data_IF_690566337537
#
_entry.id   IF_690566337537
#
_cell.length_a   1.000
_cell.length_b   1.000
_cell.length_c   1.000
_cell.angle_alpha   90.00
_cell.angle_beta   90.00
_cell.angle_gamma   90.00
#
_symmetry.space_group_name_H-M   'P 1'
#
loop_
_entity.id
_entity.type
_entity.pdbx_description
1 polymer ?
#
# COMPACT_ATOMS: atom_id res chain seq x y z
N UNK A 1 13.84 -23.89 -8.23
CA UNK A 1 12.91 -23.36 -8.38
C UNK A 1 12.97 -22.28 -8.89
N UNK A 2 13.62 -21.18 -7.62
CA UNK A 2 13.75 -19.31 -7.77
C UNK A 2 14.82 -19.49 -9.01
N UNK A 3 16.01 -20.14 -9.40
CA UNK A 3 17.11 -19.62 -10.31
C UNK A 3 16.08 -20.17 -12.12
N UNK A 4 15.08 -21.24 -12.22
CA UNK A 4 14.58 -21.24 -13.16
C UNK A 4 13.83 -20.10 -13.66
N UNK A 5 12.73 -19.26 -12.41
CA UNK A 5 12.01 -18.18 -12.72
C UNK A 5 12.72 -17.31 -13.21
N UNK A 6 13.99 -17.02 -12.51
CA UNK A 6 14.69 -15.84 -12.64
C UNK A 6 15.41 -15.96 -14.50
N UNK A 7 15.30 -16.98 -14.68
CA UNK A 7 16.06 -16.94 -16.13
C UNK A 7 14.82 -16.85 -17.07
N UNK A 8 13.38 -17.46 -16.76
CA UNK A 8 12.24 -16.99 -17.80
C UNK A 8 12.01 -15.74 -17.58
N UNK A 9 11.57 -15.20 -16.44
CA UNK A 9 11.29 -13.44 -16.30
C UNK A 9 12.24 -12.69 -16.96
N UNK A 10 13.15 -13.12 -16.78
CA UNK A 10 14.53 -12.64 -17.86
C UNK A 10 13.88 -11.83 -19.77
N UNK A 11 13.43 -13.31 -19.97
CA UNK A 11 13.01 -13.07 -21.10
C UNK A 11 11.85 -12.05 -21.48
N UNK A 12 11.61 -12.33 -20.82
CA UNK A 12 9.73 -11.48 -20.69
C UNK A 12 10.32 -9.82 -20.37
N UNK A 13 11.40 -9.70 -19.12
CA UNK A 13 11.79 -8.51 -19.00
C UNK A 13 12.50 -7.90 -20.67
N UNK A 14 13.20 -8.56 -21.34
CA UNK A 14 13.45 -8.46 -22.15
C UNK A 14 12.75 -7.84 -23.65
N UNK A 15 11.59 -8.52 -23.38
CA UNK A 15 10.37 -8.78 -25.21
C UNK A 15 10.20 -7.41 -24.17
N UNK A 16 9.69 -7.30 -23.48
CA UNK A 16 8.14 -6.26 -22.71
C UNK A 16 8.83 -5.06 -23.52
N UNK A 17 7.77 -4.22 -24.51
CA UNK A 17 7.54 -3.13 -24.45
C UNK A 17 6.98 -1.87 -23.39
N UNK A 18 6.69 -2.35 -22.35
CA UNK A 18 6.10 -1.54 -21.11
C UNK A 18 6.24 -2.35 -20.39
N UNK A 19 6.67 -1.30 -19.06
CA UNK A 19 7.27 -1.48 -17.62
C UNK A 19 5.84 -0.94 -16.53
N UNK A 20 5.40 -1.55 -15.81
CA UNK A 20 3.99 -0.86 -14.39
C UNK A 20 4.56 -1.25 -13.80
N UNK A 21 4.78 -0.21 -12.71
CA UNK A 21 5.61 -0.17 -11.31
C UNK A 21 4.16 0.30 -10.56
N UNK A 22 4.25 0.45 -9.37
CA UNK A 22 3.66 1.50 -8.08
C UNK A 22 4.82 2.15 -7.58
N UNK A 23 4.53 2.98 -6.29
CA UNK A 23 5.68 3.83 -5.99
C UNK A 23 5.57 3.77 -4.36
N UNK A 24 6.35 3.74 -3.49
CA UNK A 24 6.64 3.52 -1.96
C UNK A 24 6.26 4.88 -2.33
N UNK A 25 6.72 6.36 -2.15
CA UNK A 25 7.00 7.54 -1.86
C UNK A 25 6.81 8.11 -3.33
N UNK A 26 6.20 9.80 -3.94
CA UNK A 26 6.88 10.52 -4.73
C UNK A 26 7.19 11.90 -4.46
N UNK A 27 8.58 12.06 -4.21
CA UNK A 27 8.70 13.35 -4.41
C UNK A 27 8.07 14.43 -5.02
N UNK A 28 7.07 15.64 -4.11
CA UNK A 28 6.92 16.62 -5.22
C UNK A 28 7.27 17.64 -6.00
N UNK A 29 8.73 18.28 -5.36
CA UNK A 29 9.56 19.39 -5.44
C UNK A 29 10.26 18.67 -7.08
N UNK A 30 10.82 17.36 -7.17
CA UNK A 30 11.42 16.76 -8.14
C UNK A 30 10.59 16.04 -9.28
N UNK A 31 9.60 15.42 -8.81
CA UNK A 31 8.62 14.79 -9.58
C UNK A 31 9.63 12.94 -9.50
N UNK A 32 10.59 12.97 -8.60
CA UNK A 32 10.81 11.46 -8.15
C UNK A 32 9.60 11.08 -7.52
N UNK A 33 10.25 9.58 -7.94
CA UNK A 33 9.39 8.27 -7.66
C UNK A 33 10.28 7.13 -7.16
N UNK A 34 9.68 6.70 -5.65
CA UNK A 34 10.70 6.29 -4.89
C UNK A 34 10.05 4.34 -5.08
N UNK A 35 10.82 3.62 -5.34
CA UNK A 35 10.60 1.64 -5.04
C UNK A 35 11.47 1.12 -4.38
N UNK A 36 11.06 0.54 -3.42
CA UNK A 36 12.09 -0.47 -2.66
C UNK A 36 11.76 -1.26 -2.96
N UNK A 37 13.12 -2.20 -2.92
CA UNK A 37 13.05 -3.83 -3.90
C UNK A 37 14.29 -4.32 -3.00
N UNK A 38 14.28 -5.51 -3.29
CA UNK A 38 14.84 -7.16 -2.71
C UNK A 38 16.19 -7.47 -3.90
N UNK A 39 15.55 -7.74 -4.69
CA UNK A 39 15.48 -9.20 -5.73
C UNK A 39 16.02 -8.31 -7.37
N UNK A 40 15.89 -6.77 -7.49
CA UNK A 40 16.20 -5.89 -8.60
C UNK A 40 15.42 -5.90 -9.97
N UNK A 41 14.14 -6.61 -9.57
CA UNK A 41 12.85 -6.91 -10.33
C UNK A 41 12.08 -5.89 -10.60
N UNK A 42 12.48 -4.88 -9.92
CA UNK A 42 11.53 -3.62 -10.17
C UNK A 42 12.50 -2.91 -11.44
N UNK A 43 13.88 -2.41 -10.47
CA UNK A 43 15.06 -2.11 -11.45
C UNK A 43 14.59 -3.05 -12.85
N UNK A 44 14.76 -4.03 -13.13
CA UNK A 44 14.24 -4.54 -14.47
C UNK A 44 13.27 -4.28 -15.23
N UNK A 45 12.20 -4.23 -14.68
CA UNK A 45 10.70 -3.94 -14.86
C UNK A 45 10.49 -2.41 -14.92
N UNK A 46 11.15 -1.32 -14.52
CA UNK A 46 11.50 0.02 -14.75
C UNK A 46 12.59 0.53 -15.99
N UNK A 47 13.60 -0.22 -15.79
CA UNK A 47 14.75 0.28 -16.67
C UNK A 47 15.30 -0.47 -18.15
N UNK A 48 13.88 -1.72 -18.31
CA UNK A 48 14.54 -2.72 -19.64
C UNK A 48 13.78 -1.90 -20.21
N UNK A 49 11.84 -1.91 -20.40
CA UNK A 49 11.29 -1.95 -21.05
C UNK A 49 10.95 -0.26 -21.61
N UNK A 50 10.66 0.16 -22.97
CA UNK A 50 10.94 1.35 -23.54
C UNK A 50 10.16 2.22 -22.70
N UNK A 51 8.84 1.87 -22.61
CA UNK A 51 8.19 2.77 -21.70
C UNK A 51 8.14 2.58 -20.25
N UNK A 52 7.87 3.39 -19.19
CA UNK A 52 7.55 3.07 -17.59
C UNK A 52 6.43 4.04 -17.26
N UNK A 53 5.31 2.72 -16.66
CA UNK A 53 4.19 3.85 -16.16
C UNK A 53 3.94 3.25 -14.49
N UNK A 54 3.79 4.66 -13.98
CA UNK A 54 4.10 4.13 -12.46
C UNK A 54 2.79 4.20 -12.06
N UNK A 55 2.47 3.52 -10.96
CA UNK A 55 0.65 4.18 -10.84
C UNK A 55 0.60 4.07 -9.57
N UNK A 56 0.72 4.74 -8.92
CA UNK A 56 0.47 5.40 -7.31
C UNK A 56 -0.41 6.45 -6.84
N UNK A 57 -1.39 6.20 -5.64
CA UNK A 57 -2.40 6.55 -5.29
C UNK A 57 -1.70 8.25 -4.53
N UNK A 58 -2.54 9.06 -4.23
CA UNK A 58 -2.61 10.68 -4.26
C UNK A 58 -1.84 10.24 -2.53
N UNK A 59 -1.61 9.53 -1.78
CA UNK A 59 -1.12 9.46 -0.54
C UNK A 59 0.43 8.92 -0.52
N UNK A 60 1.07 8.76 -1.33
CA UNK A 60 2.25 8.75 -1.92
C UNK A 60 3.23 9.47 -1.97
N UNK A 61 2.24 10.77 -2.47
CA UNK A 61 2.84 12.29 -2.79
C UNK A 61 3.66 12.80 -1.15
N UNK A 62 4.43 13.37 -1.04
CA UNK A 62 5.31 13.82 0.17
C UNK A 62 6.21 15.70 -0.88
N UNK A 63 5.88 16.25 0.11
CA UNK A 63 6.69 17.61 -0.50
C UNK A 63 8.37 17.61 -1.15
N UNK A 64 9.19 16.68 -0.30
CA UNK A 64 10.63 17.33 -0.80
C UNK A 64 11.35 15.43 -0.76
N UNK A 65 12.62 15.73 -1.51
CA UNK A 65 13.29 14.13 -1.64
C UNK A 65 13.49 13.80 -0.21
N UNK A 66 14.02 14.26 0.59
CA UNK A 66 14.14 14.15 1.97
C UNK A 66 13.31 13.66 2.70
N UNK A 67 11.58 13.90 2.35
CA UNK A 67 10.75 13.50 3.35
C UNK A 67 10.47 11.80 2.61
N UNK A 68 10.64 11.75 1.32
CA UNK A 68 10.15 10.72 0.57
C UNK A 68 11.08 9.48 0.75
N UNK A 69 12.61 10.25 1.08
CA UNK A 69 13.86 8.68 1.66
C UNK A 69 13.36 8.16 3.26
N UNK A 70 12.78 9.57 3.82
CA UNK A 70 12.02 9.30 5.32
C UNK A 70 10.87 8.17 5.54
N UNK A 71 10.20 8.34 4.54
CA UNK A 71 9.15 7.35 4.18
C UNK A 71 9.49 5.90 4.24
N UNK A 72 10.75 5.77 2.77
CA UNK A 72 11.03 4.61 2.39
C UNK A 72 12.27 4.10 3.48
N UNK A 73 12.87 4.50 4.55
CA UNK A 73 13.78 3.87 5.55
C UNK A 73 12.33 3.83 6.71
N UNK A 74 11.84 4.65 7.15
CA UNK A 74 11.23 3.94 8.15
C UNK A 74 9.88 2.76 7.92
N UNK A 75 9.54 2.88 6.33
CA UNK A 75 8.82 1.67 6.23
C UNK A 75 9.23 0.78 5.95
N UNK A 76 10.90 0.53 5.54
CA UNK A 76 11.22 -0.84 5.35
C UNK A 76 12.11 -1.34 6.90
N UNK A 77 12.40 -0.51 8.09
CA UNK A 77 12.60 -0.80 9.69
C UNK A 77 11.18 -1.27 10.29
N UNK A 78 10.28 -0.41 9.77
CA UNK A 78 8.70 -1.34 10.45
C UNK A 78 8.40 -2.48 9.59
N UNK A 79 9.24 -2.50 8.71
CA UNK A 79 9.30 -4.54 8.06
C UNK A 79 9.57 -5.44 8.23
N UNK A 80 10.70 -4.75 9.83
CA UNK A 80 11.20 -5.57 10.39
C UNK A 80 12.91 -5.76 9.36
N UNK A 81 13.18 -4.89 8.33
CA UNK A 81 14.10 -5.21 8.07
C UNK A 81 15.47 -4.26 8.57
N UNK A 82 16.67 -4.15 8.53
CA UNK A 82 18.07 -3.12 9.40
C UNK A 82 17.91 -1.72 7.99
N UNK A 83 17.69 -1.86 7.21
CA UNK A 83 17.39 -1.20 5.82
C UNK A 83 16.42 -1.36 4.91
N UNK A 84 16.52 -0.37 3.61
CA UNK A 84 15.97 -0.89 2.44
C UNK A 84 17.05 -1.50 1.84
N UNK A 85 16.99 -2.67 1.07
CA UNK A 85 18.49 -3.26 0.42
C UNK A 85 18.64 -2.27 -0.77
N UNK A 86 17.61 -2.00 -1.07
CA UNK A 86 18.05 -1.01 -2.89
C UNK A 86 16.37 -0.09 -2.93
N UNK A 87 17.03 0.84 -3.11
CA UNK A 87 16.24 1.64 -3.47
C UNK A 87 16.29 2.14 -4.85
N UNK A 88 15.37 2.17 -5.85
CA UNK A 88 15.17 2.92 -7.25
C UNK A 88 14.76 4.38 -7.15
N UNK A 89 15.34 5.61 -7.64
CA UNK A 89 15.17 6.61 -7.58
C UNK A 89 14.55 7.38 -9.52
N UNK A 90 13.56 7.27 -9.68
CA UNK A 90 13.04 7.60 -11.30
C UNK A 90 12.35 9.06 -10.98
N UNK A 91 13.03 9.85 -11.88
CA UNK A 91 12.79 11.11 -11.96
C UNK A 91 12.01 11.72 -13.43
N UNK A 92 12.59 10.87 -14.33
CA UNK A 92 12.58 11.35 -15.72
C UNK A 92 12.78 10.00 -16.80
N UNK A 93 12.29 10.04 -18.17
CA UNK A 93 12.82 9.21 -18.85
C UNK A 93 13.97 9.26 -19.23
N UNK A 94 14.77 8.11 -19.44
CA UNK A 94 16.65 7.97 -19.69
C UNK A 94 16.90 9.37 -20.50
N UNK A 95 17.78 9.72 -19.90
CA UNK A 95 18.31 11.04 -21.16
C UNK A 95 19.70 11.30 -20.96
N UNK A 96 20.88 11.17 -22.13
CA UNK A 96 22.20 11.53 -22.21
C UNK A 96 22.70 12.79 -23.04
N UNK A 97 23.41 13.53 -22.42
CA UNK A 97 23.97 15.01 -23.00
C UNK A 97 24.88 14.38 -23.31
N UNK A 98 26.05 12.94 -23.11
CA UNK A 98 27.15 12.92 -23.66
C UNK A 98 27.33 12.52 -25.35
N UNK A 99 26.15 12.73 -25.95
CA UNK A 99 25.97 11.94 -27.39
C UNK A 99 26.25 13.09 -27.81
N UNK A 100 27.17 14.22 -28.47
CA UNK A 100 27.27 15.35 -29.53
C UNK A 100 26.99 16.39 -28.77
N UNK A 101 27.14 16.41 -27.17
CA UNK A 101 26.23 17.43 -26.41
C UNK A 101 24.75 17.46 -27.07
N UNK A 102 24.03 16.82 -27.59
CA UNK A 102 22.76 16.61 -27.66
C UNK A 102 21.70 15.67 -26.84
N UNK A 103 20.67 16.31 -26.01
CA UNK A 103 20.03 15.41 -25.52
C UNK A 103 19.08 14.53 -25.78
N UNK A 104 19.57 13.08 -25.83
CA UNK A 104 19.12 12.03 -26.67
C UNK A 104 18.48 11.23 -25.27
N UNK A 105 17.27 10.61 -25.85
CA UNK A 105 16.33 9.89 -24.85
C UNK A 105 16.69 8.23 -24.81
N UNK A 106 16.15 7.58 -23.91
CA UNK A 106 16.20 6.51 -24.26
C UNK A 106 17.67 5.41 -24.28
N UNK A 107 18.81 6.58 -23.66
CA UNK A 107 19.96 5.88 -23.90
C UNK A 107 20.34 4.88 -23.27
N UNK A 108 19.86 4.53 -21.73
CA UNK A 108 20.22 3.85 -20.48
C UNK A 108 18.90 2.99 -20.18
N UNK A 109 17.67 3.36 -20.64
CA UNK A 109 16.56 3.18 -19.91
C UNK A 109 15.32 3.65 -20.68
N UNK A 110 14.54 3.78 -19.99
CA UNK A 110 12.91 4.14 -21.00
C UNK A 110 13.01 5.06 -21.37
N UNK A 111 12.47 5.47 -22.98
CA UNK A 111 12.15 6.50 -23.55
C UNK A 111 11.32 7.61 -23.06
N UNK A 112 10.33 6.89 -22.62
CA UNK A 112 8.61 7.71 -22.43
C UNK A 112 8.71 7.23 -20.31
N UNK A 113 8.46 8.07 -19.76
CA UNK A 113 8.11 8.05 -18.37
C UNK A 113 6.52 8.43 -18.34
N UNK A 114 5.92 7.77 -17.28
CA UNK A 114 4.28 8.35 -17.44
C UNK A 114 3.83 8.49 -15.55
N UNK A 115 3.28 8.97 -15.14
CA UNK A 115 2.94 9.08 -13.83
C UNK A 115 1.17 8.84 -13.44
N UNK A 116 0.98 7.90 -13.16
CA UNK A 116 -0.72 8.29 -13.24
C UNK A 116 -1.39 8.14 -11.77
N UNK A 117 -1.87 8.99 -11.47
CA UNK A 117 -2.33 9.28 -9.97
C UNK A 117 -3.62 8.65 -9.70
N UNK A 118 -4.09 7.73 -9.11
CA UNK A 118 -5.05 6.94 -8.89
C UNK A 118 -5.42 7.52 -7.41
N UNK A 119 -6.82 8.09 -7.79
CA UNK A 119 -7.81 8.93 -6.62
C UNK A 119 -8.73 7.49 -5.94
N UNK A 120 -9.24 6.78 -7.03
CA UNK A 120 -9.91 5.40 -6.07
C UNK A 120 -10.62 5.29 -4.97
N UNK A 121 -11.50 6.30 -4.28
CA UNK A 121 -11.93 7.09 -3.18
C UNK A 121 -11.27 7.60 -2.47
N UNK A 122 -9.79 7.81 -2.59
CA UNK A 122 -8.78 8.40 -1.78
C UNK A 122 -9.42 9.92 -1.70
N UNK A 123 -9.97 10.89 -2.05
CA UNK A 123 -10.16 11.73 -2.01
C UNK A 123 -11.49 12.03 -0.93
N UNK A 124 -12.49 11.27 -1.38
CA UNK A 124 -13.81 10.74 0.01
C UNK A 124 -13.40 10.21 1.17
N UNK A 125 -12.01 9.25 1.33
CA UNK A 125 -11.29 9.68 2.22
C UNK A 125 -10.71 10.41 2.84
N UNK A 126 -10.27 11.12 2.35
CA UNK A 126 -9.65 12.27 2.82
C UNK A 126 -10.28 13.62 3.54
N UNK A 127 -11.88 13.72 3.17
CA UNK A 127 -12.56 14.44 3.57
C UNK A 127 -13.20 13.50 4.87
N UNK A 128 -13.07 12.93 5.19
CA UNK A 128 -13.17 12.39 6.63
C UNK A 128 -12.63 12.50 7.79
N UNK A 129 -13.23 12.76 8.85
CA UNK A 129 -11.74 12.99 9.74
C UNK A 129 -11.56 11.76 10.62
N UNK A 130 -11.92 10.57 10.31
CA UNK A 130 -11.48 9.35 11.05
C UNK A 130 -10.61 8.34 9.97
N UNK A 131 -11.28 8.01 8.71
CA UNK A 131 -10.74 7.33 7.66
C UNK A 131 -9.63 8.46 7.06
N UNK A 132 -9.50 9.37 7.46
CA UNK A 132 -8.18 10.14 6.24
C UNK A 132 -6.91 9.87 6.99
N UNK A 133 -6.63 9.23 8.21
CA UNK A 133 -5.33 8.45 8.87
C UNK A 133 -4.92 7.33 8.06
N UNK A 134 -6.02 6.85 7.60
CA UNK A 134 -5.52 5.74 6.59
C UNK A 134 -4.71 5.90 5.28
N UNK A 135 -4.62 6.84 4.62
CA UNK A 135 -4.11 7.31 3.84
C UNK A 135 -2.37 7.37 4.12
N UNK A 136 -1.89 8.29 5.68
CA UNK A 136 -0.80 7.68 6.20
C UNK A 136 -0.06 6.88 6.22
N UNK A 137 -0.95 5.56 5.44
CA UNK A 137 0.04 4.19 5.68
C UNK A 137 1.09 4.34 5.08
N UNK A 138 2.15 3.83 5.52
CA UNK A 138 3.36 3.66 4.56
C UNK A 138 3.51 1.95 4.06
N UNK A 139 2.63 1.25 3.93
CA UNK A 139 2.73 0.20 3.63
C UNK A 139 3.79 -0.66 3.99
N UNK A 140 3.97 -0.91 5.60
CA UNK A 140 5.34 -1.34 6.08
C UNK A 140 4.96 -2.73 6.93
N UNK A 141 3.87 -2.71 7.07
CA UNK A 141 2.94 -4.13 7.72
C UNK A 141 3.11 -4.59 9.05
N UNK A 142 4.21 -3.38 9.85
CA UNK A 142 4.10 -3.47 10.98
C UNK A 142 3.00 -3.85 11.76
N UNK A 143 1.68 -2.93 11.92
CA UNK A 143 0.71 -3.73 12.34
C UNK A 143 -0.13 -4.80 12.73
N UNK A 144 0.63 -5.62 11.20
CA UNK A 144 0.42 -7.29 11.09
C UNK A 144 0.88 -8.09 12.18
N UNK A 145 1.98 -7.63 12.40
CA UNK A 145 3.14 -8.32 13.35
C UNK A 145 2.40 -7.82 14.73
N UNK A 146 2.39 -7.05 14.69
CA UNK A 146 1.60 -6.82 16.11
C UNK A 146 -0.17 -7.05 16.10
N UNK A 147 -0.62 -7.63 15.24
CA UNK A 147 -1.65 -8.32 15.21
C UNK A 147 -2.00 -9.35 15.87
N UNK A 148 -2.49 -10.17 16.91
CA UNK A 148 -2.50 -11.25 18.00
C UNK A 148 -3.50 -12.50 16.80
N UNK A 149 -3.84 -11.81 15.94
CA UNK A 149 -4.66 -12.61 15.01
C UNK A 149 -3.86 -13.33 13.89
N UNK A 150 -3.02 -12.31 13.45
CA UNK A 150 -2.36 -12.45 12.31
C UNK A 150 -1.39 -13.66 12.30
N UNK A 151 -0.54 -14.05 13.08
CA UNK A 151 -0.17 -15.60 13.07
C UNK A 151 -0.70 -16.89 13.17
N UNK A 152 -2.44 -15.96 14.07
CA UNK A 152 -3.20 -17.58 14.08
C UNK A 152 -3.80 -18.11 13.02
N UNK A 153 -3.74 -17.00 12.09
CA UNK A 153 -4.48 -17.04 10.62
C UNK A 153 -3.71 -17.45 9.62
N UNK A 154 -1.91 -17.18 9.66
CA UNK A 154 -1.54 -16.91 8.75
C UNK A 154 -1.83 -16.36 7.76
N UNK A 155 -2.68 -14.91 7.54
CA UNK A 155 -2.70 -13.86 6.72
C UNK A 155 -3.88 -14.69 6.03
N UNK A 156 -4.36 -15.50 6.32
CA UNK A 156 -5.99 -16.19 5.52
C UNK A 156 -6.87 -15.52 6.55
N UNK A 157 -7.16 -14.51 6.69
CA UNK A 157 -8.24 -13.71 6.99
C UNK A 157 -8.43 -11.70 6.51
N UNK A 158 -9.26 -11.77 5.90
CA UNK A 158 -8.84 -10.42 4.78
C UNK A 158 -9.82 -10.62 3.26
N UNK A 159 -9.86 -9.49 2.60
CA UNK A 159 -9.70 -9.58 1.36
C UNK A 159 -8.38 -9.94 0.51
N UNK A 160 -7.77 -8.78 -0.28
CA UNK A 160 -6.54 -8.08 -0.81
C UNK A 160 -6.10 -7.83 0.19
N UNK A 161 -6.55 -6.67 1.28
CA UNK A 161 -5.79 -6.38 2.46
C UNK A 161 -6.28 -7.19 4.10
N UNK A 162 -5.77 -7.10 5.01
CA UNK A 162 -5.94 -7.58 5.93
C UNK A 162 -5.50 -6.75 7.17
N UNK A 163 -6.02 -7.67 8.22
CA UNK A 163 -6.12 -6.75 9.61
C UNK A 163 -7.04 -5.31 9.74
N UNK A 164 -7.14 -4.93 10.93
CA UNK A 164 -8.25 -3.55 10.90
C UNK A 164 -7.73 -2.52 9.82
N UNK A 165 -6.30 -2.26 9.45
CA UNK A 165 -6.40 -1.08 8.36
C UNK A 165 -6.39 -1.57 7.26
N UNK A 166 -6.38 -3.06 6.92
CA UNK A 166 -7.44 -3.65 5.58
C UNK A 166 -8.47 -4.02 5.71
N UNK A 167 -9.28 -3.67 6.81
CA UNK A 167 -10.86 -3.42 6.66
C UNK A 167 -11.44 -2.45 6.13
N UNK A 168 -10.20 -0.90 6.20
CA UNK A 168 -10.75 0.30 5.84
C UNK A 168 -9.94 0.65 4.19
N UNK A 169 -9.26 -0.13 3.83
CA UNK A 169 -8.53 -0.36 3.10
C UNK A 169 -9.50 -0.77 2.09
N UNK A 170 -9.92 -2.03 2.23
CA UNK A 170 -10.39 -3.01 1.48
C UNK A 170 -12.30 -2.44 1.07
N UNK A 171 -12.74 -1.37 1.86
CA UNK A 171 -14.09 -0.80 1.70
C UNK A 171 -14.35 0.20 1.06
N UNK A 172 -13.11 0.59 1.09
CA UNK A 172 -12.65 2.53 0.45
C UNK A 172 -12.24 1.69 -1.30
N UNK A 173 -11.32 0.96 -1.37
CA UNK A 173 -10.39 1.58 -2.49
C UNK A 173 -10.55 -0.20 -3.26
N UNK A 174 -11.01 -1.20 -2.80
CA UNK A 174 -11.03 -2.37 -3.72
C UNK A 174 -12.37 -3.80 -3.42
N UNK A 175 -13.13 -3.80 -2.48
CA UNK A 175 -13.70 -4.61 -1.85
C UNK A 175 -15.03 -4.60 -1.46
N UNK A 176 -15.12 -3.02 -0.82
CA UNK A 176 -16.59 -2.24 -0.85
C UNK A 176 -16.89 -2.50 0.80
N UNK A 177 -18.27 -2.38 1.25
CA UNK A 177 -18.31 -2.20 2.83
C UNK A 177 -18.64 -4.20 3.15
N UNK A 178 -18.87 -4.39 2.43
CA UNK A 178 -19.44 -5.86 2.29
C UNK A 178 -18.00 -6.84 2.68
N UNK A 179 -16.94 -6.65 1.86
CA UNK A 179 -16.16 -7.34 1.98
C UNK A 179 -15.26 -6.84 3.07
N UNK A 180 -15.25 -6.08 3.70
CA UNK A 180 -15.03 -5.35 4.75
C UNK A 180 -14.81 -5.71 5.83
N UNK A 181 -16.48 -6.14 6.15
CA UNK A 181 -17.34 -6.84 7.40
C UNK A 181 -16.79 -7.60 8.01
N UNK A 182 -16.32 -8.67 7.59
CA UNK A 182 -15.83 -10.07 8.03
C UNK A 182 -14.66 -9.24 9.06
N UNK A 183 -13.59 -8.79 8.13
CA UNK A 183 -12.62 -8.50 8.75
C UNK A 183 -12.33 -7.51 9.64
N UNK A 184 -13.50 -6.84 9.28
CA UNK A 184 -14.12 -5.35 10.92
C UNK A 184 -14.33 -6.39 11.84
N UNK A 185 -14.94 -7.00 11.60
CA UNK A 185 -15.49 -8.32 13.04
C UNK A 185 -13.95 -8.84 13.22
N UNK A 186 -13.47 -9.41 13.08
CA UNK A 186 -12.03 -9.95 13.00
C UNK A 186 -11.19 -9.37 14.15
N UNK A 187 -11.39 -7.56 14.13
CA UNK A 187 -10.42 -7.03 14.73
C UNK A 187 -11.13 -7.38 16.71
N UNK A 188 -9.99 -7.18 17.12
CA UNK A 188 -10.18 -6.80 18.54
C UNK A 188 -10.16 -6.12 19.71
N UNK A 189 -10.07 -4.53 18.11
CA UNK A 189 -9.26 -3.59 18.64
C UNK A 189 -8.83 -2.87 20.34
N UNK A 190 -7.23 -3.81 19.72
CA UNK A 190 -6.45 -3.63 21.43
C UNK A 190 -5.63 -2.75 21.19
N UNK A 191 -5.60 -2.20 20.19
CA UNK A 191 -4.94 -0.63 20.18
C UNK A 191 -3.29 -1.02 20.10
N UNK A 192 -2.70 -2.30 19.74
CA UNK A 192 -1.38 -2.53 19.82
C UNK A 192 -1.01 -1.94 18.36
N UNK A 193 -1.69 -2.09 17.78
CA UNK A 193 -1.30 -1.62 16.37
C UNK A 193 -1.06 -0.30 16.06
N UNK A 194 -2.15 0.67 16.95
CA UNK A 194 -1.84 1.90 16.82
C UNK A 194 -0.74 2.46 17.68
N UNK A 195 -0.37 1.44 18.97
CA UNK A 195 0.61 1.86 19.67
C UNK A 195 2.51 2.22 18.95
N UNK A 196 2.24 0.75 18.09
CA UNK A 196 3.74 0.64 17.44
C UNK A 196 3.52 1.64 15.83
N UNK A 197 2.26 2.17 15.57
CA UNK A 197 2.60 2.95 14.13
C UNK A 197 3.37 3.90 14.26
N UNK A 198 4.15 3.93 13.82
CA UNK A 198 5.36 5.10 12.92
C UNK A 198 4.59 6.72 12.85
N UNK A 199 3.15 5.95 11.83
CA UNK A 199 2.47 7.33 11.73
C UNK A 199 1.17 8.11 12.76
N UNK A 200 1.58 7.13 13.79
CA UNK A 200 0.35 7.52 14.82
C UNK A 200 -1.09 7.23 14.51
N UNK A 201 -1.64 6.01 13.35
CA UNK A 201 -2.61 5.75 13.07
C UNK A 201 -3.67 5.22 13.73
N UNK A 202 -4.55 5.66 14.11
CA UNK A 202 -5.52 4.76 15.28
C UNK A 202 -6.32 3.66 14.43
N UNK A 203 -6.09 2.72 14.34
CA UNK A 203 -7.09 1.93 13.97
C UNK A 203 -8.20 1.43 14.27
N UNK A 204 -8.38 1.06 16.20
CA UNK A 204 -9.10 0.83 16.59
C UNK A 204 -10.13 1.72 16.30
N UNK A 205 -10.23 3.37 16.54
CA UNK A 205 -11.00 4.54 15.87
C UNK A 205 -11.77 4.28 14.71
N UNK A 206 -10.89 4.11 13.80
CA UNK A 206 -11.89 3.46 12.58
C UNK A 206 -12.19 2.56 12.40
N UNK A 207 -11.75 1.41 13.02
CA UNK A 207 -12.59 0.07 12.87
C UNK A 207 -13.84 0.30 13.57
N UNK A 208 -14.03 0.84 14.28
CA UNK A 208 -15.25 0.99 15.74
C UNK A 208 -16.52 2.03 14.46
N UNK A 209 -15.71 2.90 14.00
CA UNK A 209 -16.76 3.91 12.92
C UNK A 209 -17.16 2.71 11.69
N UNK A 210 -16.02 1.49 11.75
CA UNK A 210 -16.86 1.26 10.18
C UNK A 210 -17.68 0.12 11.33
N UNK A 211 -17.49 -0.44 12.18
CA UNK A 211 -18.62 -1.51 12.55
C UNK A 211 -19.93 -0.46 13.01
N UNK A 212 -19.89 0.47 13.21
CA UNK A 212 -21.33 1.29 13.30
C UNK A 212 -21.82 1.28 11.92
N UNK A 213 -21.27 1.69 11.11
CA UNK A 213 -21.38 2.12 9.71
C UNK A 213 -22.36 0.65 8.62
N UNK A 214 -21.47 -0.69 9.70
CA UNK A 214 -21.74 -1.98 9.17
C UNK A 214 -23.29 -2.15 10.20
N UNK A 215 -23.36 -1.64 11.12
CA UNK A 215 -25.04 -2.65 11.52
C UNK A 215 -26.07 -0.98 10.83
N UNK A 216 -25.86 0.07 10.77
CA UNK A 216 -26.36 0.76 10.24
C UNK A 216 -26.78 0.18 8.50
N UNK A 217 -26.06 -0.68 8.27
CA UNK A 217 -26.23 -1.45 6.50
C UNK A 217 -26.80 -2.76 6.83
N UNK A 218 -26.74 -2.91 8.02
CA UNK A 218 -27.73 -4.61 8.55
C UNK A 218 -26.84 -5.80 8.23
N UNK A 219 -25.18 -5.13 8.20
CA UNK A 219 -23.93 -6.36 7.72
C UNK A 219 -23.38 -6.47 9.10
N UNK A 220 -24.44 -6.42 10.29
CA UNK A 220 -23.56 -7.12 11.39
C UNK A 220 -23.46 -8.72 11.42
N UNK A 221 -22.65 -9.04 11.41
CA UNK A 221 -22.95 -11.32 11.58
C UNK A 221 -23.83 -11.72 12.66
N UNK A 222 -23.99 -12.49 12.21
CA UNK A 222 -25.15 -13.32 13.07
C UNK A 222 -24.63 -13.79 14.23
N UNK A 223 -23.13 -14.04 14.25
CA UNK A 223 -22.73 -14.80 15.43
C UNK A 223 -22.44 -13.31 16.63
N UNK A 224 -22.56 -12.13 16.02
CA UNK A 224 -22.15 -10.96 16.95
C UNK A 224 -23.93 -10.66 17.50
N UNK A 225 -24.61 -10.99 16.39
CA UNK A 225 -26.60 -10.17 17.14
C UNK A 225 -26.67 -11.54 17.89
N UNK A 226 -26.26 -12.38 17.72
CA UNK A 226 -26.95 -13.64 18.50
C UNK A 226 -26.08 -13.78 20.13
N UNK A 227 -24.50 -13.28 20.05
CA UNK A 227 -23.77 -12.70 21.24
C UNK A 227 -24.29 -11.99 21.96
N UNK A 228 -24.85 -10.78 21.59
CA UNK A 228 -25.41 -9.43 22.38
C UNK A 228 -26.31 -9.71 23.03
N UNK A 229 -27.44 -10.88 22.12
CA UNK A 229 -28.86 -10.82 22.33
C UNK A 229 -28.42 -11.96 23.33
N UNK A 230 -28.04 -12.33 23.58
CA UNK A 230 -27.87 -13.52 24.62
C UNK A 230 -26.98 -13.04 25.90
N UNK A 231 -26.06 -11.90 25.66
CA UNK A 231 -25.32 -11.34 26.87
C UNK A 231 -26.65 -10.13 28.10
N UNK A 232 -27.18 -9.46 26.50
CA UNK A 232 -27.58 -8.63 27.37
C UNK A 232 -29.65 -8.44 27.23
N UNK A 233 -29.88 -9.43 26.61
CA UNK A 233 -31.69 -9.45 26.13
C UNK A 233 -31.94 -8.73 25.26
N UNK A 234 -31.39 -7.99 24.74
CA UNK A 234 -31.75 -6.85 24.20
C UNK A 234 -31.74 -7.35 22.34
N UNK A 235 -32.59 -7.68 21.62
CA UNK A 235 -32.49 -7.81 19.91
C UNK A 235 -32.24 -7.11 19.44
N UNK A 236 -30.68 -6.73 18.69
CA UNK A 236 -30.90 -5.87 17.74
C UNK A 236 -31.26 -6.38 16.54
N UNK A 237 -31.79 -5.08 15.82
CA UNK A 237 -31.78 -5.11 14.32
C UNK A 237 -31.68 -5.27 13.34
#
# INVERSE_FOLDING_TARGET
LVGEVKRFLREVYFKADVGISGANAIAAETGTTFIIENEGNAKLVTGLPKKHIVIAGLEKIVPTLQDAMLVVEVASRYANYKAPSYVNLISCPSKTGDIEKQVVYGAHGPSEYHVVLLDNNRTKMAKDPVYKQALYCLRCGGCLYECPIYPLTAGHFGYLYMAGLGAILTRFLIGGIENAAPIAYTCLMCGRCKAHCPMEIDVPEMVLKLRQELAEAGLTPSWVKEGVEAITGIKIR
#
